data_IF_004611506492
#
_entry.id   IF_004611506492
#
_cell.length_a   1.000
_cell.length_b   1.000
_cell.length_c   1.000
_cell.angle_alpha   90.00
_cell.angle_beta   90.00
_cell.angle_gamma   90.00
#
_symmetry.space_group_name_H-M   'P 1'
#
loop_
_entity.id
_entity.type
_entity.pdbx_description
1 polymer ?
#
# COMPACT_ATOMS: atom_id res chain seq x y z
N UNK A 1 -23.37 23.67 10.52
CA UNK A 1 -21.96 22.64 10.65
C UNK A 1 -20.92 22.88 11.35
N UNK A 2 -20.60 22.42 12.61
CA UNK A 2 -19.29 22.56 13.50
C UNK A 2 -18.41 21.74 12.77
N UNK A 3 -17.59 23.50 12.58
CA UNK A 3 -15.81 23.22 12.05
C UNK A 3 -15.23 22.26 13.23
N UNK A 4 -14.65 21.46 12.76
CA UNK A 4 -13.80 20.27 13.69
C UNK A 4 -12.75 21.15 14.00
N UNK A 5 -12.64 20.91 15.12
CA UNK A 5 -11.19 22.00 15.39
C UNK A 5 -10.09 21.29 15.63
N UNK A 6 -8.77 21.55 15.12
CA UNK A 6 -7.41 20.94 14.63
C UNK A 6 -7.14 19.89 15.85
N UNK A 7 -7.20 20.22 17.10
CA UNK A 7 -6.71 19.62 17.93
C UNK A 7 -7.85 17.92 18.13
N UNK A 8 -9.23 18.11 18.10
CA UNK A 8 -9.70 16.79 17.50
C UNK A 8 -9.57 15.90 17.18
N UNK A 9 -8.24 16.05 16.10
CA UNK A 9 -8.06 15.08 14.81
C UNK A 9 -6.46 14.53 15.40
N UNK A 10 -5.48 15.03 15.58
CA UNK A 10 -4.66 14.71 16.43
C UNK A 10 -5.07 13.82 17.65
N UNK A 11 -5.81 14.72 18.76
CA UNK A 11 -6.28 13.67 19.65
C UNK A 11 -6.75 12.42 19.32
N UNK A 12 -8.00 12.14 18.15
CA UNK A 12 -8.33 11.25 17.17
C UNK A 12 -6.88 10.39 17.12
N UNK A 13 -5.87 10.41 16.51
CA UNK A 13 -4.73 9.49 16.07
C UNK A 13 -4.18 9.23 17.19
N UNK A 14 -3.78 10.25 18.16
CA UNK A 14 -3.15 9.72 19.90
C UNK A 14 -3.36 8.34 20.46
N UNK A 15 -5.20 8.62 20.22
CA UNK A 15 -5.75 7.65 20.88
C UNK A 15 -6.01 6.30 20.17
N UNK A 16 -5.92 6.33 18.69
CA UNK A 16 -5.92 5.26 18.02
C UNK A 16 -4.26 4.64 17.61
N UNK A 17 -3.32 5.01 17.82
CA UNK A 17 -1.98 4.05 17.75
C UNK A 17 -1.71 4.43 16.06
N UNK A 18 -0.08 4.43 15.99
CA UNK A 18 0.57 4.92 14.86
C UNK A 18 0.44 3.84 13.88
N UNK A 19 0.47 2.71 14.60
CA UNK A 19 0.87 1.10 13.50
C UNK A 19 -1.15 1.00 13.21
N UNK A 20 -1.83 1.63 13.91
CA UNK A 20 -3.94 1.29 13.24
C UNK A 20 -3.70 2.23 12.45
N UNK A 21 -3.20 3.47 12.23
CA UNK A 21 -3.51 4.26 11.68
C UNK A 21 -2.94 4.73 10.28
N UNK A 22 -1.68 3.86 10.23
CA UNK A 22 -1.09 3.16 8.87
C UNK A 22 -1.45 2.01 8.40
N UNK A 23 -2.16 1.05 9.60
CA UNK A 23 -2.45 -0.40 8.51
C UNK A 23 -3.68 0.01 8.18
N UNK A 24 -4.81 1.48 8.66
CA UNK A 24 -6.32 1.50 8.07
C UNK A 24 -5.41 2.59 6.72
N UNK A 25 -4.82 3.33 6.48
CA UNK A 25 -3.89 3.84 5.35
C UNK A 25 -3.85 3.03 4.31
N UNK A 26 -2.81 1.90 4.92
CA UNK A 26 -2.47 0.99 3.75
C UNK A 26 -3.47 0.17 3.04
N UNK A 27 -4.65 -0.39 4.32
CA UNK A 27 -6.09 -0.55 3.83
C UNK A 27 -6.99 -0.25 2.22
N UNK A 28 -7.10 1.08 2.96
CA UNK A 28 -7.48 1.87 1.93
C UNK A 28 -7.10 1.84 0.33
N UNK A 29 -5.37 2.41 0.53
CA UNK A 29 -4.44 2.61 -0.96
C UNK A 29 -4.70 0.57 -1.66
N UNK A 30 -4.22 -0.04 -0.94
CA UNK A 30 -4.56 -1.46 -1.53
C UNK A 30 -6.26 -1.90 -2.05
N UNK A 31 -7.22 -0.76 -1.32
CA UNK A 31 -8.89 -1.07 -1.82
C UNK A 31 -8.64 -0.66 -3.05
N UNK A 32 -8.01 0.80 -3.04
CA UNK A 32 -7.56 1.61 -4.90
C UNK A 32 -6.87 0.23 -5.69
N UNK A 33 -5.58 -0.13 -5.14
CA UNK A 33 -4.76 -1.07 -5.63
C UNK A 33 -5.46 -2.09 -6.33
N UNK A 34 -6.49 -2.67 -5.86
CA UNK A 34 -7.16 -4.00 -5.94
C UNK A 34 -8.09 -3.46 -7.18
N UNK A 35 -9.27 -2.67 -7.08
CA UNK A 35 -10.44 -2.18 -7.77
C UNK A 35 -9.61 -1.82 -9.02
N UNK A 36 -8.41 -1.62 -9.75
CA UNK A 36 -8.62 -1.08 -11.22
C UNK A 36 -8.14 -2.84 -12.05
N UNK A 37 -7.34 -3.16 -11.41
CA UNK A 37 -7.08 -4.47 -12.09
C UNK A 37 -8.28 -5.38 -11.97
N UNK A 38 -8.93 -5.50 -11.13
CA UNK A 38 -10.48 -6.08 -11.38
C UNK A 38 -11.37 -5.61 -12.39
N UNK A 39 -11.26 -4.42 -12.48
CA UNK A 39 -12.18 -3.62 -13.43
C UNK A 39 -11.36 -3.96 -14.52
N UNK A 40 -10.19 -4.29 -15.22
CA UNK A 40 -9.68 -4.79 -16.24
C UNK A 40 -10.10 -6.26 -16.28
N UNK A 41 -10.03 -6.59 -15.62
CA UNK A 41 -10.24 -8.40 -15.44
C UNK A 41 -11.42 -8.44 -15.69
N UNK A 42 -12.34 -7.78 -15.18
CA UNK A 42 -13.98 -8.15 -15.85
C UNK A 42 -14.44 -7.61 -17.17
N UNK A 43 -13.78 -6.50 -17.43
CA UNK A 43 -14.24 -6.12 -18.92
C UNK A 43 -13.27 -6.90 -19.90
N UNK A 44 -11.95 -7.44 -19.36
CA UNK A 44 -11.48 -8.63 -20.67
C UNK A 44 -12.51 -9.57 -20.67
N UNK A 45 -12.38 -9.96 -19.66
CA UNK A 45 -13.26 -11.48 -19.16
C UNK A 45 -15.07 -11.13 -20.15
N UNK A 46 -15.59 -9.85 -20.72
CA UNK A 46 -16.84 -10.03 -21.13
C UNK A 46 -16.60 -9.47 -22.59
N UNK A 47 -15.45 -10.26 -23.33
CA UNK A 47 -14.60 -9.96 -24.44
C UNK A 47 -13.92 -8.69 -24.84
N UNK A 48 -14.16 -7.32 -24.05
CA UNK A 48 -13.54 -6.26 -24.62
C UNK A 48 -12.25 -6.22 -24.57
N UNK A 49 -11.65 -5.25 -25.37
CA UNK A 49 -10.47 -5.11 -25.84
C UNK A 49 -9.28 -4.32 -24.38
N UNK A 50 -8.44 -4.63 -24.91
CA UNK A 50 -7.02 -3.88 -23.89
C UNK A 50 -7.19 -2.48 -23.81
N UNK A 51 -7.45 -1.80 -25.14
CA UNK A 51 -7.56 -0.35 -24.72
C UNK A 51 -9.01 0.00 -24.44
N UNK A 52 -10.03 -0.43 -24.50
CA UNK A 52 -11.14 -0.12 -23.96
C UNK A 52 -10.83 -0.47 -22.22
N UNK A 53 -10.34 -1.81 -22.10
CA UNK A 53 -10.81 -1.95 -20.25
C UNK A 53 -8.96 -0.89 -19.62
N UNK A 54 -8.23 -0.38 -20.66
CA UNK A 54 -7.44 0.71 -19.89
C UNK A 54 -8.23 1.92 -19.43
N UNK A 55 -9.02 1.91 -21.09
CA UNK A 55 -9.72 3.61 -20.83
C UNK A 55 -10.79 4.05 -19.85
N UNK A 56 -10.83 2.86 -19.08
CA UNK A 56 -12.00 2.18 -18.17
C UNK A 56 -11.67 2.85 -16.97
N UNK A 57 -10.36 2.53 -17.00
CA UNK A 57 -9.72 3.31 -15.23
C UNK A 57 -9.56 4.97 -15.39
N UNK A 58 -10.25 5.79 -16.54
CA UNK A 58 -10.46 6.95 -16.15
C UNK A 58 -11.39 7.50 -15.02
N UNK A 59 -12.21 6.59 -14.88
CA UNK A 59 -13.49 6.43 -13.99
C UNK A 59 -13.16 6.78 -12.65
N UNK A 60 -12.75 5.69 -12.02
CA UNK A 60 -11.89 5.71 -10.77
C UNK A 60 -10.85 6.99 -10.99
N UNK A 61 -10.26 7.30 -11.23
CA UNK A 61 -9.40 8.12 -11.06
C UNK A 61 -10.50 9.66 -11.35
N UNK A 62 -11.14 10.05 -12.14
CA UNK A 62 -11.91 10.46 -12.01
C UNK A 62 -12.36 11.26 -10.54
N UNK A 63 -13.21 10.00 -10.01
CA UNK A 63 -13.38 9.88 -8.84
C UNK A 63 -12.55 10.35 -7.91
N UNK A 64 -11.25 10.08 -8.07
CA UNK A 64 -10.32 10.23 -6.92
C UNK A 64 -10.08 11.80 -7.11
N UNK A 65 -9.89 12.20 -8.17
CA UNK A 65 -9.85 13.35 -8.17
C UNK A 65 -10.97 14.89 -7.58
N UNK A 66 -12.33 13.53 -8.37
CA UNK A 66 -13.63 14.36 -7.21
C UNK A 66 -12.83 14.74 -5.61
N UNK A 67 -12.89 13.55 -5.13
CA UNK A 67 -12.79 13.25 -3.17
C UNK A 67 -11.71 14.25 -3.31
N UNK A 68 -10.35 14.49 -3.96
CA UNK A 68 -9.54 14.62 -3.50
C UNK A 68 -9.37 16.36 -3.78
N UNK A 69 -10.82 17.10 -4.57
CA UNK A 69 -11.32 18.51 -4.41
C UNK A 69 -12.47 18.81 -3.29
N UNK A 70 -12.61 17.91 -3.49
CA UNK A 70 -14.12 17.72 -2.39
C UNK A 70 -13.10 18.09 -0.63
N UNK A 71 -12.29 17.02 -0.37
CA UNK A 71 -11.36 16.86 0.58
C UNK A 71 -10.47 18.80 0.72
N UNK A 72 -10.24 19.03 -0.36
CA UNK A 72 -9.64 20.46 -0.40
C UNK A 72 -10.11 21.30 0.06
N UNK A 73 -11.55 21.47 -0.52
CA UNK A 73 -12.51 22.83 -0.43
C UNK A 73 -13.18 22.43 0.62
N UNK A 74 -13.68 20.93 2.05
CA UNK A 74 -13.55 21.10 3.31
C UNK A 74 -12.85 21.14 4.16
N UNK A 75 -11.51 21.21 3.60
CA UNK A 75 -9.96 21.21 4.61
C UNK A 75 -9.45 22.67 3.79
N UNK A 76 -9.82 23.98 3.49
CA UNK A 76 -9.04 24.54 2.80
C UNK A 76 -7.21 25.64 3.63
N UNK A 77 -7.25 25.19 4.77
CA UNK A 77 -5.81 25.23 5.61
C UNK A 77 -5.28 24.31 6.32
N UNK A 78 -5.09 23.33 5.08
CA UNK A 78 -3.86 22.10 5.80
C UNK A 78 -3.06 22.80 6.78
N UNK A 79 -2.23 23.55 5.90
CA UNK A 79 -1.01 23.64 6.04
C UNK A 79 -0.43 24.90 7.68
N UNK A 80 -1.93 25.29 8.47
CA UNK A 80 -1.76 25.67 9.48
C UNK A 80 -1.73 24.90 10.81
N UNK A 81 -2.42 23.68 10.58
CA UNK A 81 -1.96 22.29 11.32
C UNK A 81 0.01 21.81 11.35
N UNK A 82 0.20 21.41 10.01
CA UNK A 82 1.70 21.30 10.01
C UNK A 82 2.73 22.06 10.59
N UNK A 83 2.61 23.67 10.03
CA UNK A 83 3.77 24.30 10.61
C UNK A 83 4.48 24.87 11.52
N UNK A 84 3.30 24.52 12.80
CA UNK A 84 3.41 24.58 13.95
C UNK A 84 4.72 23.29 14.72
N UNK A 85 4.49 22.05 13.98
CA UNK A 85 4.74 20.87 14.15
C UNK A 85 6.21 20.71 14.05
N UNK A 86 6.43 21.35 12.72
CA UNK A 86 7.87 21.41 11.96
C UNK A 86 8.78 22.41 12.41
N UNK A 87 8.64 23.83 12.98
CA UNK A 87 9.08 24.85 13.39
C UNK A 87 10.09 24.20 14.91
N UNK A 88 8.94 23.32 15.66
CA UNK A 88 9.24 23.48 17.20
C UNK A 88 10.48 21.93 16.67
N UNK A 89 9.67 20.81 16.32
CA UNK A 89 10.85 19.96 15.58
C UNK A 89 12.02 19.88 15.14
N UNK A 90 12.19 21.09 14.20
CA UNK A 90 13.44 21.65 13.26
C UNK A 90 14.63 22.16 14.40
N UNK A 91 14.25 22.65 14.81
CA UNK A 91 14.85 23.66 15.94
C UNK A 91 15.63 22.97 17.06
N UNK A 92 15.29 21.56 17.17
CA UNK A 92 15.75 20.41 17.90
C UNK A 92 16.13 19.24 17.73
N UNK A 93 16.65 19.20 16.43
CA UNK A 93 16.60 17.93 15.47
C UNK A 93 18.49 17.65 15.42
N UNK A 94 18.46 16.65 15.68
CA UNK A 94 19.92 16.13 16.29
C UNK A 94 20.30 15.52 14.74
N UNK A 95 20.02 15.76 13.71
CA UNK A 95 20.45 15.56 12.36
C UNK A 95 20.22 13.78 12.15
N UNK A 96 20.83 13.55 11.13
CA UNK A 96 20.93 11.71 10.75
C UNK A 96 21.56 10.81 11.83
N UNK A 97 21.31 10.82 12.71
CA UNK A 97 22.11 9.81 13.59
C UNK A 97 22.61 8.22 12.87
N UNK A 98 23.15 7.48 13.60
CA UNK A 98 23.82 6.04 13.01
C UNK A 98 22.66 4.94 12.54
N UNK A 99 21.60 5.31 13.81
CA UNK A 99 20.22 4.25 13.37
C UNK A 99 19.44 4.68 12.49
N UNK A 100 19.54 6.13 12.61
CA UNK A 100 18.53 6.25 10.96
C UNK A 100 19.37 5.87 9.77
N UNK A 101 20.52 5.88 9.85
CA UNK A 101 21.45 5.90 8.34
C UNK A 101 21.36 3.97 8.15
N UNK A 102 21.62 3.75 9.50
CA UNK A 102 21.50 2.05 9.18
C UNK A 102 19.96 1.83 9.11
N UNK A 103 18.61 1.98 9.33
CA UNK A 103 17.33 1.85 9.03
C UNK A 103 17.73 2.36 7.44
N UNK A 104 17.67 3.61 6.87
CA UNK A 104 17.68 3.73 5.58
C UNK A 104 18.14 3.04 4.54
N UNK A 105 20.04 2.49 4.83
CA UNK A 105 20.34 1.22 4.03
C UNK A 105 19.28 0.10 4.08
N UNK A 106 18.75 -0.75 5.14
CA UNK A 106 18.21 -1.82 5.29
C UNK A 106 16.91 -1.45 4.39
N UNK A 107 16.25 -0.47 4.54
CA UNK A 107 15.09 -0.05 3.97
C UNK A 107 15.28 0.06 2.15
N UNK A 108 16.65 0.62 1.64
CA UNK A 108 17.08 0.60 0.13
C UNK A 108 17.23 -0.95 0.07
N UNK A 109 17.93 -2.03 0.97
CA UNK A 109 18.04 -3.28 0.44
C UNK A 109 17.45 -3.59 0.28
N UNK A 110 16.09 -3.85 1.03
CA UNK A 110 14.50 -4.55 0.58
C UNK A 110 14.21 -3.94 -0.18
N UNK A 111 13.64 -2.73 -0.16
CA UNK A 111 13.12 -2.06 -1.92
C UNK A 111 13.90 -2.19 -3.39
N UNK A 112 15.31 -2.52 -3.26
CA UNK A 112 16.01 -3.47 -3.88
C UNK A 112 16.03 -4.64 -4.40
N UNK A 113 15.64 -5.59 -3.23
CA UNK A 113 15.10 -7.11 -3.12
C UNK A 113 14.06 -6.94 -3.91
N UNK A 114 12.95 -6.49 -3.92
CA UNK A 114 11.60 -6.69 -4.06
C UNK A 114 11.05 -6.63 -5.13
N UNK A 115 10.46 -7.63 -6.09
CA UNK A 115 10.25 -7.48 -7.40
C UNK A 115 9.18 -6.91 -7.80
N UNK A 116 9.06 -6.02 -8.30
CA UNK A 116 7.31 -5.47 -8.65
C UNK A 116 6.59 -6.24 -9.37
N UNK A 117 5.26 -6.27 -9.40
CA UNK A 117 4.49 -7.08 -9.98
C UNK A 117 4.01 -6.98 -11.25
N UNK A 118 4.74 -6.24 -11.76
CA UNK A 118 4.46 -5.74 -13.30
C UNK A 118 5.90 -6.98 -14.06
N UNK A 119 6.86 -7.18 -12.88
CA UNK A 119 7.95 -8.22 -13.54
C UNK A 119 7.36 -9.41 -12.96
N UNK A 120 7.04 -9.94 -11.82
CA UNK A 120 6.00 -11.16 -11.43
C UNK A 120 5.17 -11.35 -12.22
N UNK A 121 3.97 -10.83 -12.83
CA UNK A 121 3.49 -11.22 -14.04
C UNK A 121 4.20 -11.60 -15.45
N UNK A 122 4.73 -10.66 -15.72
CA UNK A 122 5.59 -10.65 -17.25
C UNK A 122 6.17 -12.32 -17.11
N UNK A 123 7.05 -12.64 -15.97
CA UNK A 123 7.40 -14.11 -15.68
C UNK A 123 6.31 -14.77 -15.51
N UNK A 124 5.03 -14.96 -15.13
CA UNK A 124 4.08 -15.99 -15.04
C UNK A 124 3.16 -16.00 -16.25
N UNK A 125 3.48 -15.18 -17.32
CA UNK A 125 2.85 -14.97 -18.91
C UNK A 125 3.60 -15.94 -19.17
N UNK A 126 5.66 -15.24 -19.57
CA UNK A 126 6.34 -16.09 -20.49
C UNK A 126 6.39 -17.17 -19.87
N UNK A 127 6.49 -17.51 -18.62
CA UNK A 127 6.74 -19.27 -18.32
C UNK A 127 5.49 -20.32 -18.37
N UNK A 128 4.67 -19.66 -18.63
CA UNK A 128 2.85 -20.00 -18.75
C UNK A 128 3.03 -20.81 -17.72
N UNK A 129 2.89 -20.41 -16.11
CA UNK A 129 2.62 -20.40 -14.89
C UNK A 129 1.16 -20.32 -14.52
N UNK A 130 0.48 -19.31 -15.11
CA UNK A 130 -0.80 -18.75 -14.92
C UNK A 130 -0.92 -18.33 -16.25
N UNK A 131 -2.28 -18.18 -16.91
CA UNK A 131 -2.91 -18.08 -17.88
C UNK A 131 -3.03 -16.15 -18.01
N UNK A 132 -2.58 -15.95 -19.16
CA UNK A 132 -2.94 -14.07 -18.89
C UNK A 132 -4.06 -13.39 -18.33
N UNK A 133 -5.33 -13.97 -18.44
CA UNK A 133 -6.71 -12.92 -17.78
C UNK A 133 -6.34 -13.47 -16.41
N UNK A 134 -5.58 -14.45 -15.74
CA UNK A 134 -5.78 -14.44 -14.24
C UNK A 134 -4.32 -13.32 -13.83
N UNK A 135 -4.00 -12.86 -14.38
CA UNK A 135 -2.63 -12.57 -13.66
C UNK A 135 -3.21 -10.90 -13.11
N UNK A 136 -3.90 -9.88 -13.47
CA UNK A 136 -4.52 -8.99 -12.53
C UNK A 136 -5.42 -10.08 -11.56
N UNK A 137 -5.80 -10.80 -11.45
CA UNK A 137 -6.74 -11.27 -10.69
C UNK A 137 -5.94 -11.64 -9.31
N UNK A 138 -4.60 -12.22 -9.61
CA UNK A 138 -3.44 -12.76 -8.87
C UNK A 138 -3.22 -10.86 -8.31
N UNK A 139 -2.92 -10.22 -9.10
CA UNK A 139 -2.18 -8.74 -8.47
C UNK A 139 -3.29 -8.55 -7.79
N UNK A 140 -5.02 -8.46 -7.60
CA UNK A 140 -5.81 -8.27 -6.93
C UNK A 140 -5.92 -8.92 -5.40
N UNK A 141 -5.67 -10.14 -5.51
CA UNK A 141 -5.54 -11.35 -4.69
C UNK A 141 -4.21 -10.40 -3.40
N UNK A 142 -3.28 -9.86 -4.12
CA UNK A 142 -2.38 -9.67 -3.46
C UNK A 142 -2.44 -8.13 -2.58
N UNK A 143 -3.09 -7.57 -3.52
CA UNK A 143 -3.31 -6.07 -2.91
C UNK A 143 -4.26 -6.45 -1.76
N UNK A 144 -5.17 -6.94 -1.84
CA UNK A 144 -6.38 -7.58 -0.65
C UNK A 144 -5.65 -8.04 0.53
N UNK A 145 -4.75 -9.26 0.41
CA UNK A 145 -3.79 -9.84 1.32
C UNK A 145 -2.89 -8.33 1.75
N UNK A 146 -2.84 -7.80 1.10
CA UNK A 146 -1.62 -7.13 1.86
C UNK A 146 -2.39 -5.75 2.69
N UNK A 147 -3.98 -5.49 2.18
CA UNK A 147 -4.58 -4.59 2.65
C UNK A 147 -5.17 -5.54 4.14
N UNK A 148 -5.60 -6.30 4.48
CA UNK A 148 -6.25 -6.89 5.57
C UNK A 148 -4.68 -7.36 6.49
N UNK A 149 -3.70 -7.97 5.63
CA UNK A 149 -2.36 -7.60 6.78
C UNK A 149 -2.02 -6.64 7.22
N UNK A 150 -1.93 -5.48 6.42
CA UNK A 150 -1.77 -4.28 7.27
C UNK A 150 -2.50 -3.89 8.40
N UNK A 151 -4.18 -4.35 8.66
CA UNK A 151 -4.64 -3.37 9.64
C UNK A 151 -4.35 -4.34 10.65
N UNK A 152 -4.06 -6.20 10.62
CA UNK A 152 -3.46 -6.71 11.52
C UNK A 152 -1.58 -6.19 12.14
N UNK A 153 -1.16 -6.33 11.61
CA UNK A 153 0.25 -5.88 11.38
C UNK A 153 0.30 -4.18 11.99
N UNK A 154 -0.67 -3.79 11.69
CA UNK A 154 -0.91 -2.41 12.42
C UNK A 154 -1.00 -1.97 13.72
N UNK A 155 -1.84 -3.30 14.19
CA UNK A 155 -2.19 -3.20 15.75
C UNK A 155 -1.20 -3.85 16.51
N UNK A 156 -0.53 -4.71 15.68
CA UNK A 156 0.67 -5.96 16.40
C UNK A 156 1.35 -4.78 16.98
N UNK A 157 2.10 -3.94 15.32
CA UNK A 157 3.04 -2.94 15.83
C UNK A 157 2.80 -2.17 17.12
N UNK A 158 1.49 -1.63 16.97
CA UNK A 158 1.20 -0.37 18.41
C UNK A 158 1.20 -1.38 20.06
N UNK A 159 1.00 -2.65 19.48
CA UNK A 159 1.35 -3.74 21.36
C UNK A 159 2.71 -4.36 21.09
N UNK A 160 3.76 -4.32 19.96
CA UNK A 160 4.74 -4.93 20.45
C UNK A 160 5.72 -4.20 19.56
N UNK A 161 5.24 -3.20 19.23
CA UNK A 161 6.66 -2.26 18.62
C UNK A 161 7.60 -2.68 17.43
N UNK A 162 8.75 -2.12 16.86
CA UNK A 162 9.42 -2.40 16.02
C UNK A 162 9.83 -4.12 15.18
N UNK A 163 9.76 -4.58 16.19
CA UNK A 163 10.26 -6.46 16.09
C UNK A 163 9.21 -6.70 15.15
N UNK A 164 7.71 -6.53 15.28
CA UNK A 164 6.71 -6.81 14.74
C UNK A 164 7.42 -6.32 12.48
N UNK A 165 7.55 -5.09 12.35
CA UNK A 165 8.05 -5.25 11.32
C UNK A 165 9.27 -5.77 10.60
N UNK A 166 10.38 -5.96 11.63
CA UNK A 166 11.58 -6.94 11.20
C UNK A 166 10.61 -8.40 10.82
N UNK A 167 9.81 -9.05 11.60
CA UNK A 167 9.21 -9.97 11.33
C UNK A 167 8.78 -10.04 10.10
N UNK A 168 7.61 -9.37 9.99
CA UNK A 168 6.89 -8.44 8.57
C UNK A 168 7.45 -8.95 7.63
N UNK A 169 8.52 -8.03 7.37
CA UNK A 169 9.76 -7.92 6.38
C UNK A 169 10.12 -9.25 5.89
N UNK A 170 11.05 -10.24 6.80
CA UNK A 170 11.37 -11.29 7.07
C UNK A 170 10.58 -12.22 6.36
N UNK A 171 8.95 -12.18 6.77
CA UNK A 171 8.19 -13.44 6.17
C UNK A 171 8.16 -12.82 4.96
N UNK A 172 8.35 -11.30 4.67
CA UNK A 172 7.98 -11.21 3.16
C UNK A 172 8.79 -11.59 2.21
N UNK A 173 9.95 -11.40 2.38
CA UNK A 173 11.36 -11.07 1.57
C UNK A 173 11.13 -13.24 1.16
N UNK A 174 10.14 -13.80 2.07
CA UNK A 174 10.38 -15.37 1.29
C UNK A 174 9.00 -15.54 0.24
N UNK A 175 7.96 -14.03 -0.08
CA UNK A 175 7.86 -14.06 -0.66
C UNK A 175 8.03 -13.69 -2.39
N UNK A 176 9.04 -13.37 -2.37
CA UNK A 176 9.84 -13.38 -3.91
C UNK A 176 10.24 -14.74 -4.08
N UNK A 177 11.01 -15.26 -3.08
CA UNK A 177 11.44 -17.41 -3.50
C UNK A 177 10.19 -18.04 -4.58
N UNK A 178 8.78 -17.37 -3.54
CA UNK A 178 7.77 -18.71 -3.99
C UNK A 178 7.13 -18.15 -5.20
N UNK A 179 7.13 -16.42 -5.44
CA UNK A 179 6.72 -16.16 -6.80
C UNK A 179 7.40 -16.61 -7.97
N UNK A 180 8.82 -16.89 -8.01
CA UNK A 180 9.73 -17.57 -8.90
C UNK A 180 10.26 -19.12 -9.24
N UNK A 181 9.42 -19.41 -8.15
CA UNK A 181 9.32 -21.24 -7.86
C UNK A 181 9.48 -21.97 -9.16
N UNK A 182 8.15 -21.05 -9.91
CA UNK A 182 7.67 -21.78 -11.54
C UNK A 182 6.26 -22.52 -10.66
N UNK A 183 5.71 -23.05 -10.12
CA UNK A 183 4.99 -23.89 -9.79
C UNK A 183 3.45 -22.62 -9.14
N UNK A 184 2.21 -23.32 -10.35
CA UNK A 184 0.88 -22.14 -9.84
C UNK A 184 0.84 -21.93 -7.89
N UNK A 185 0.99 -23.45 -7.76
CA UNK A 185 0.75 -23.31 -6.07
C UNK A 185 1.78 -22.44 -5.15
N UNK A 186 2.65 -22.37 -5.73
CA UNK A 186 4.06 -21.75 -5.30
C UNK A 186 3.80 -20.17 -5.25
N UNK A 187 3.16 -19.96 -7.27
CA UNK A 187 2.71 -18.56 -6.95
C UNK A 187 1.63 -17.92 -6.81
N UNK A 188 0.72 -18.89 -6.18
CA UNK A 188 -0.66 -18.11 -5.66
C UNK A 188 0.03 -18.27 -3.83
N UNK A 189 0.75 -19.05 -3.35
CA UNK A 189 1.28 -18.69 -1.93
C UNK A 189 1.92 -17.49 -1.67
N UNK A 190 3.15 -17.25 -2.86
CA UNK A 190 4.06 -16.19 -2.53
C UNK A 190 2.95 -14.59 -3.42
N UNK A 191 1.87 -14.51 -3.08
CA UNK A 191 1.14 -13.77 -3.86
C UNK A 191 0.44 -13.15 -2.54
N UNK A 192 0.03 -14.59 -1.34
CA UNK A 192 -0.77 -13.86 -0.19
C UNK A 192 0.24 -13.74 0.95
N UNK A 193 1.77 -14.04 0.71
CA UNK A 193 2.20 -14.17 1.85
C UNK A 193 3.37 -12.37 1.51
#
# INVERSE_FOLDING_TARGET
>A
MGKMRPHKVQDATKEAGAGWAFGLHTALDQTGGMSGPLLVALLLAVGDGYRHSFAMLIVPALISLALLVTARRLYPNPRKLELRIIRTELATWPGFGRAFRIYTIAAALVAAGFADFALVGFHFARAHIVPVPWIPVLYAAAMAAEGITSLALGRLLDRFGPRVAVLGITLAALASSLLFLGSITAAAAGVVL
#
